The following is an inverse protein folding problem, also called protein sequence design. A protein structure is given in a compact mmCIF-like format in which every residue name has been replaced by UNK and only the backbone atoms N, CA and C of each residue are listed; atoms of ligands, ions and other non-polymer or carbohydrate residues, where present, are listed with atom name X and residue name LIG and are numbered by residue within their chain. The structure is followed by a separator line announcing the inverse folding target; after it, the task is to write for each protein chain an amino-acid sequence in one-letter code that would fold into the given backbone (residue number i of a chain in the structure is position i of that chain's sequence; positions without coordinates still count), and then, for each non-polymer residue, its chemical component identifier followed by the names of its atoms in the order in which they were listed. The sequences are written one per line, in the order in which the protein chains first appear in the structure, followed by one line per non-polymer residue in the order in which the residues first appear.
data_IF_603936888455
#
_entry.id   IF_603936888455
#
_cell.length_a   1.000
_cell.length_b   1.000
_cell.length_c   1.000
_cell.angle_alpha   90.00
_cell.angle_beta   90.00
_cell.angle_gamma   90.00
#
_symmetry.space_group_name_H-M   'P 1'
#
loop_
_entity.id
_entity.type
_entity.pdbx_description
1 polymer ?
#
# COMPACT_ATOMS: atom_id res chain seq x y z
N UNK A 1 16.05 -36.69 25.15
CA UNK A 1 16.59 -36.55 23.94
C UNK A 1 15.04 -35.53 23.51
N UNK A 2 14.75 -34.53 24.14
CA UNK A 2 13.25 -33.42 23.90
C UNK A 2 13.40 -33.36 22.37
N UNK A 3 12.49 -33.31 21.37
CA UNK A 3 12.15 -33.02 20.33
C UNK A 3 11.24 -31.55 19.94
N UNK A 4 12.06 -30.52 19.52
CA UNK A 4 12.09 -29.55 19.31
C UNK A 4 10.55 -29.37 18.76
N UNK A 5 9.55 -28.23 18.83
CA UNK A 5 8.86 -27.69 18.13
C UNK A 5 9.11 -27.10 16.58
N UNK A 6 8.16 -27.41 15.72
CA UNK A 6 8.46 -26.72 14.04
C UNK A 6 7.90 -25.12 14.68
N UNK A 7 8.88 -24.29 13.50
CA UNK A 7 8.59 -22.73 13.71
C UNK A 7 7.49 -23.04 12.95
N UNK A 8 6.38 -22.31 13.01
CA UNK A 8 5.27 -22.05 12.02
C UNK A 8 6.06 -20.16 11.37
N UNK A 9 5.49 -20.11 10.18
CA UNK A 9 6.55 -19.28 9.79
C UNK A 9 5.46 -18.25 9.10
N UNK A 10 5.46 -16.56 9.22
CA UNK A 10 4.45 -15.96 8.34
C UNK A 10 4.45 -16.34 6.78
N UNK A 11 3.35 -16.00 6.17
CA UNK A 11 3.19 -16.34 5.04
C UNK A 11 3.46 -16.15 3.61
N UNK A 12 3.73 -14.20 3.76
CA UNK A 12 4.39 -13.56 2.69
C UNK A 12 6.02 -13.74 2.57
N UNK A 13 6.40 -13.43 3.97
CA UNK A 13 7.86 -13.01 3.95
C UNK A 13 8.91 -14.39 4.39
N UNK A 14 8.03 -15.69 3.76
CA UNK A 14 8.91 -17.21 3.86
C UNK A 14 8.95 -17.30 1.92
N UNK A 15 8.27 -17.04 1.18
CA UNK A 15 7.97 -17.64 -0.63
C UNK A 15 9.54 -17.14 -1.30
N UNK A 16 10.51 -16.07 -0.99
CA UNK A 16 11.53 -15.59 -1.90
C UNK A 16 13.03 -16.73 -1.32
N UNK A 17 12.66 -17.48 -0.66
CA UNK A 17 14.00 -18.05 -0.25
C UNK A 17 14.47 -19.54 -1.45
N UNK A 18 14.24 -19.83 -2.82
CA UNK A 18 14.33 -20.54 -3.24
C UNK A 18 14.97 -20.22 -4.29
N UNK A 19 16.25 -20.95 -4.68
CA UNK A 19 16.75 -21.02 -5.63
C UNK A 19 17.06 -20.13 -6.77
N UNK A 20 18.63 -19.76 -6.89
CA UNK A 20 19.35 -18.93 -8.20
C UNK A 20 20.39 -20.22 -8.42
N UNK A 21 20.20 -20.73 -9.12
CA UNK A 21 21.35 -21.63 -10.03
C UNK A 21 21.18 -20.94 -11.23
N UNK A 22 22.27 -20.43 -11.24
CA UNK A 22 22.87 -19.76 -13.50
C UNK A 22 22.80 -20.90 -14.29
N UNK A 23 22.08 -21.13 -15.32
CA UNK A 23 22.67 -21.79 -16.18
C UNK A 23 22.52 -20.65 -17.34
N UNK A 24 23.75 -20.47 -18.38
CA UNK A 24 24.13 -19.96 -19.66
C UNK A 24 23.55 -20.79 -20.53
N UNK A 25 22.82 -20.68 -21.11
CA UNK A 25 22.91 -21.22 -22.58
C UNK A 25 22.25 -20.17 -23.97
N UNK A 26 23.14 -19.99 -24.46
CA UNK A 26 22.70 -18.88 -25.68
C UNK A 26 22.05 -20.00 -26.83
N UNK A 27 21.11 -19.57 -27.37
CA UNK A 27 20.58 -20.30 -28.38
C UNK A 27 19.53 -19.02 -29.02
N UNK A 28 20.11 -18.74 -30.53
CA UNK A 28 19.47 -17.99 -31.33
C UNK A 28 18.42 -17.54 -31.61
N UNK A 29 18.16 -16.23 -32.05
CA UNK A 29 16.92 -15.37 -32.48
C UNK A 29 15.61 -16.30 -33.71
N UNK A 30 14.44 -15.52 -32.61
CA UNK A 30 13.41 -15.80 -33.77
C UNK A 30 12.53 -14.25 -33.65
N UNK A 31 13.10 -13.24 -34.49
CA UNK A 31 11.92 -11.90 -34.67
C UNK A 31 10.69 -12.07 -34.64
N UNK A 32 9.89 -12.32 -33.96
CA UNK A 32 8.30 -11.89 -34.06
C UNK A 32 8.18 -10.65 -33.42
N UNK A 33 7.49 -9.60 -34.52
CA UNK A 33 6.88 -8.15 -34.35
C UNK A 33 6.36 -8.13 -32.89
N UNK A 34 6.23 -7.87 -31.76
CA UNK A 34 5.34 -7.39 -30.42
C UNK A 34 4.61 -6.16 -31.69
N UNK A 35 3.08 -6.68 -30.84
CA UNK A 35 2.53 -5.45 -31.51
C UNK A 35 2.52 -4.25 -30.51
N UNK A 36 3.11 -3.06 -31.87
CA UNK A 36 3.04 -1.50 -31.23
C UNK A 36 1.39 -1.59 -30.82
N UNK A 37 1.38 -0.95 -29.57
CA UNK A 37 -0.08 -0.39 -28.67
C UNK A 37 0.06 0.75 -29.48
N UNK A 38 -0.14 1.42 -30.82
CA UNK A 38 -0.80 2.35 -30.95
C UNK A 38 -1.75 2.92 -30.31
N UNK A 39 -1.09 4.00 -29.87
CA UNK A 39 -2.12 5.49 -29.07
C UNK A 39 -1.05 5.40 -27.32
N UNK A 40 0.19 5.33 -27.34
CA UNK A 40 0.55 5.76 -26.15
C UNK A 40 0.58 7.47 -26.10
N UNK A 41 -0.69 8.12 -25.23
CA UNK A 41 -0.33 8.93 -25.00
C UNK A 41 0.41 9.60 -23.50
N UNK A 42 1.61 10.63 -24.44
CA UNK A 42 2.51 10.98 -23.08
C UNK A 42 2.06 10.72 -21.97
N UNK A 43 3.05 9.76 -21.27
CA UNK A 43 2.53 9.93 -19.47
C UNK A 43 2.65 11.60 -18.84
N UNK A 44 1.88 10.68 -17.79
CA UNK A 44 1.58 12.40 -17.22
C UNK A 44 2.57 12.58 -15.94
N UNK A 45 3.51 11.51 -15.95
CA UNK A 45 4.81 11.59 -14.82
C UNK A 45 5.96 11.15 -15.35
N UNK A 46 6.87 12.32 -15.14
CA UNK A 46 8.36 12.61 -15.67
C UNK A 46 9.19 12.25 -14.38
N UNK A 47 10.06 11.64 -14.31
CA UNK A 47 10.94 11.24 -13.88
C UNK A 47 11.65 12.26 -13.16
N UNK A 48 11.98 12.55 -11.92
CA UNK A 48 12.73 14.04 -11.20
C UNK A 48 13.64 13.21 -10.54
N UNK A 49 13.30 12.29 -9.88
CA UNK A 49 15.47 11.97 -8.60
C UNK A 49 14.60 10.41 -8.66
N UNK A 50 15.47 9.85 -8.16
CA UNK A 50 15.46 8.43 -7.43
C UNK A 50 16.37 8.39 -6.64
N UNK A 51 16.13 7.63 -5.55
CA UNK A 51 17.54 7.53 -4.53
C UNK A 51 16.69 6.31 -3.75
N UNK A 52 17.87 5.47 -3.03
CA UNK A 52 17.52 4.23 -2.15
C UNK A 52 18.05 4.48 -1.11
N UNK A 53 17.51 3.84 0.32
CA UNK A 53 18.19 4.04 1.66
C UNK A 53 19.21 2.69 1.35
N UNK A 54 20.30 2.78 2.21
CA UNK A 54 21.53 1.42 2.55
C UNK A 54 20.32 0.12 3.00
N UNK A 55 20.23 -1.06 2.30
CA UNK A 55 20.26 -1.99 3.04
C UNK A 55 20.33 -2.31 4.54
N UNK A 56 19.69 -2.97 5.76
CA UNK A 56 19.41 -3.10 6.48
C UNK A 56 19.93 -1.61 7.84
N UNK A 57 19.68 -0.51 7.17
CA UNK A 57 20.07 0.98 7.95
C UNK A 57 19.22 0.90 8.53
N UNK A 58 20.15 0.91 10.42
CA UNK A 58 19.85 1.05 11.39
C UNK A 58 20.00 2.55 11.89
N UNK A 59 18.79 2.57 12.38
CA UNK A 59 18.67 4.48 12.71
C UNK A 59 17.99 4.04 14.70
N UNK A 60 18.64 4.73 15.74
CA UNK A 60 18.20 4.75 16.87
C UNK A 60 17.74 3.40 16.96
N UNK A 61 18.23 2.36 17.20
CA UNK A 61 18.62 1.11 17.57
C UNK A 61 17.06 0.37 16.87
N UNK A 62 16.91 0.54 15.82
CA UNK A 62 15.75 0.15 14.86
C UNK A 62 16.72 0.08 13.96
N UNK A 63 15.96 -1.16 12.92
CA UNK A 63 15.89 -1.79 11.35
C UNK A 63 15.07 -0.79 10.73
N UNK A 64 15.55 0.07 9.64
CA UNK A 64 14.68 0.95 8.55
C UNK A 64 14.70 -0.13 7.60
N UNK A 65 13.05 -0.17 7.53
CA UNK A 65 12.95 -1.20 6.36
C UNK A 65 11.15 -1.16 6.66
N UNK A 66 10.43 -1.89 5.59
CA UNK A 66 8.92 -2.93 5.43
C UNK A 66 8.01 -0.87 5.32
N UNK A 67 9.11 0.16 4.86
CA UNK A 67 8.29 1.13 4.46
C UNK A 67 7.21 1.40 3.35
N UNK A 68 6.14 0.87 3.88
CA UNK A 68 4.34 0.73 3.33
C UNK A 68 3.89 2.16 2.68
N UNK A 69 3.99 3.16 4.23
CA UNK A 69 3.45 4.16 3.89
C UNK A 69 4.33 5.56 3.99
N UNK A 70 3.66 6.19 2.83
CA UNK A 70 4.77 7.89 2.93
C UNK A 70 3.76 9.00 3.01
N UNK A 71 3.98 9.97 3.60
CA UNK A 71 3.18 11.26 3.52
C UNK A 71 4.41 12.46 3.91
N UNK A 72 3.70 13.66 3.03
CA UNK A 72 4.99 14.94 3.21
C UNK A 72 4.56 16.02 4.26
N UNK A 73 5.05 16.48 5.37
CA UNK A 73 4.83 17.36 5.88
C UNK A 73 5.19 18.44 5.43
N UNK A 74 4.60 19.93 4.59
CA UNK A 74 4.79 20.63 4.06
C UNK A 74 5.16 21.46 4.90
N UNK A 75 4.69 22.17 6.04
CA UNK A 75 5.33 22.44 7.14
C UNK A 75 6.61 22.95 7.64
N UNK A 76 7.16 21.45 7.46
CA UNK A 76 8.59 21.33 8.27
C UNK A 76 9.37 20.46 6.96
N UNK A 77 8.80 20.52 5.86
CA UNK A 77 9.78 20.09 4.59
C UNK A 77 10.15 18.87 4.98
N UNK A 78 9.75 18.07 5.21
CA UNK A 78 9.90 16.37 5.90
C UNK A 78 8.82 15.61 5.32
N UNK A 79 9.41 14.12 4.93
CA UNK A 79 8.57 12.90 5.08
C UNK A 79 8.50 12.36 6.00
N UNK A 80 7.23 11.51 6.01
CA UNK A 80 6.40 10.57 7.41
C UNK A 80 6.53 9.72 6.51
N UNK A 81 7.63 8.29 7.26
CA UNK A 81 7.46 7.11 6.25
C UNK A 81 6.99 5.97 7.51
N UNK A 82 5.68 5.16 7.40
CA UNK A 82 5.53 4.32 8.21
C UNK A 82 5.99 2.96 8.09
N UNK A 83 6.59 2.19 8.98
CA UNK A 83 6.70 0.84 8.55
C UNK A 83 5.39 -0.10 8.96
N UNK A 84 5.54 -1.40 7.62
CA UNK A 84 4.64 -2.14 8.11
C UNK A 84 4.94 -3.51 9.25
N UNK A 85 6.41 -3.29 9.65
CA UNK A 85 6.70 -3.92 11.02
C UNK A 85 5.49 -4.53 11.56
N UNK A 86 5.18 -5.45 11.84
CA UNK A 86 4.33 -6.01 12.93
C UNK A 86 4.96 -6.33 14.49
N UNK A 87 5.56 -5.40 14.60
CA UNK A 87 6.61 -5.41 15.87
C UNK A 87 7.18 -6.33 16.37
N UNK A 88 7.41 -6.98 15.25
CA UNK A 88 8.43 -8.66 14.91
C UNK A 88 10.00 -8.31 15.66
N UNK A 89 10.29 -7.00 14.61
CA UNK A 89 11.80 -6.62 13.99
C UNK A 89 12.27 -5.13 15.49
N UNK A 90 11.12 -4.72 15.46
CA UNK A 90 10.94 -3.44 16.15
C UNK A 90 9.52 -2.75 16.58
N UNK A 91 9.19 -2.15 17.60
CA UNK A 91 7.61 -1.78 18.23
C UNK A 91 7.17 -0.90 16.91
N UNK A 92 6.13 -1.17 16.26
CA UNK A 92 5.53 -0.78 15.23
C UNK A 92 5.41 1.26 15.25
N UNK A 93 5.90 1.92 14.31
CA UNK A 93 6.75 2.71 14.86
C UNK A 93 6.57 3.58 12.83
N UNK A 94 6.74 4.67 12.60
CA UNK A 94 7.15 5.55 11.38
C UNK A 94 8.20 6.42 12.02
N UNK A 95 8.88 6.68 10.63
CA UNK A 95 10.30 7.81 10.51
C UNK A 95 9.97 9.11 10.06
N UNK A 96 10.83 9.77 10.18
CA UNK A 96 10.75 10.69 9.35
C UNK A 96 12.32 11.15 9.20
N UNK A 97 12.04 11.72 8.17
CA UNK A 97 13.09 11.77 6.81
C UNK A 97 13.11 13.61 5.82
N UNK A 98 14.35 13.65 5.55
CA UNK A 98 14.63 14.37 4.59
C UNK A 98 15.16 14.52 3.32
N UNK A 99 14.56 14.70 2.39
CA UNK A 99 14.86 14.15 1.30
C UNK A 99 14.87 15.48 0.16
N UNK A 100 16.18 15.89 -0.66
CA UNK A 100 16.23 16.41 -1.79
C UNK A 100 16.19 16.05 -2.80
N UNK A 101 15.77 16.43 -3.63
CA UNK A 101 15.73 15.39 -4.74
C UNK A 101 17.39 15.20 -5.55
N UNK A 102 17.77 14.40 -6.08
CA UNK A 102 19.01 14.59 -5.82
C UNK A 102 20.22 13.96 -5.11
N UNK A 103 19.61 14.04 -3.76
CA UNK A 103 20.30 13.32 -2.82
C UNK A 103 20.18 12.24 -2.16
N UNK A 104 20.46 11.72 -0.88
CA UNK A 104 20.34 10.76 -0.73
C UNK A 104 19.18 10.46 0.86
N UNK A 105 17.99 10.20 1.18
CA UNK A 105 17.19 10.46 2.01
C UNK A 105 17.91 10.21 3.47
N UNK A 106 17.90 11.32 4.14
CA UNK A 106 18.46 11.65 5.80
C UNK A 106 17.26 10.86 6.36
N UNK A 107 17.74 9.81 7.74
CA UNK A 107 16.70 9.69 8.78
C UNK A 107 16.77 11.03 9.27
N UNK A 108 15.68 11.91 10.14
CA UNK A 108 15.65 12.70 11.14
C UNK A 108 15.23 12.44 12.51
N UNK A 109 14.41 11.34 12.55
CA UNK A 109 13.32 10.71 13.69
C UNK A 109 13.26 9.36 13.57
N UNK A 110 12.82 8.49 14.36
CA UNK A 110 12.04 7.94 14.48
C UNK A 110 11.28 7.35 16.13
N UNK A 111 9.54 7.13 15.62
CA UNK A 111 8.48 7.56 16.51
C UNK A 111 7.96 6.34 16.76
N UNK A 112 7.85 5.64 17.77
CA UNK A 112 6.95 4.43 17.91
C UNK A 112 5.43 4.78 18.12
N UNK A 113 4.55 3.94 17.62
CA UNK A 113 3.17 3.75 18.29
C UNK A 113 2.68 3.44 18.80
N UNK A 114 1.68 3.94 19.85
CA UNK A 114 1.50 3.37 21.01
C UNK A 114 0.40 3.22 21.50
N UNK A 115 -0.20 1.71 21.94
CA UNK A 115 -1.85 1.38 22.45
C UNK A 115 -2.38 3.09 23.49
N UNK A 116 -3.82 2.82 24.16
CA UNK A 116 -4.35 3.60 24.91
C UNK A 116 -3.55 3.74 26.23
N UNK A 117 -3.22 2.78 26.46
CA UNK A 117 -1.95 2.32 27.87
C UNK A 117 -1.11 3.49 27.81
N UNK A 118 -0.91 3.36 26.66
CA UNK A 118 0.27 4.76 26.56
C UNK A 118 1.63 3.11 26.32
N UNK A 119 1.67 1.73 26.57
CA UNK A 119 2.02 1.26 25.51
C UNK A 119 2.70 0.70 24.77
N UNK A 120 3.92 0.55 23.98
CA UNK A 120 3.80 -0.22 22.70
C UNK A 120 3.16 -1.53 22.09
N UNK A 121 2.75 -1.68 20.95
CA UNK A 121 1.73 -2.53 20.37
C UNK A 121 2.84 -3.83 20.01
N UNK A 122 2.12 -4.87 20.29
CA UNK A 122 2.65 -5.92 20.88
C UNK A 122 2.93 -6.64 19.05
N UNK A 123 4.26 -7.44 19.49
CA UNK A 123 4.32 -8.70 18.26
C UNK A 123 3.20 -9.59 18.30
N UNK A 124 3.13 -10.52 17.12
CA UNK A 124 2.45 -11.91 17.40
C UNK A 124 2.89 -12.70 18.48
N UNK A 125 4.17 -12.60 19.10
CA UNK A 125 5.05 -13.66 19.59
C UNK A 125 4.50 -12.97 21.30
N UNK A 126 4.12 -11.88 21.12
CA UNK A 126 3.62 -10.84 22.59
C UNK A 126 2.44 -10.79 22.89
N UNK A 127 1.77 -10.77 21.77
CA UNK A 127 0.33 -10.38 22.06
C UNK A 127 -0.54 -11.63 22.78
N UNK A 128 -1.41 -10.93 23.98
CA UNK A 128 -1.74 -11.75 24.77
C UNK A 128 -3.54 -12.05 23.99
N UNK A 129 -4.22 -13.12 24.66
CA UNK A 129 -5.25 -13.11 23.72
C UNK A 129 -6.54 -12.10 24.15
N UNK A 130 -7.14 -11.66 22.84
CA UNK A 130 -7.72 -10.45 22.97
C UNK A 130 -7.38 -8.98 22.45
N UNK A 131 -5.75 -9.00 22.46
CA UNK A 131 -5.11 -7.77 22.11
C UNK A 131 -4.65 -8.25 20.08
N UNK A 132 -5.13 -6.93 19.76
CA UNK A 132 -4.24 -6.74 18.54
C UNK A 132 -2.80 -6.90 18.24
N UNK A 133 -2.56 -7.21 17.02
CA UNK A 133 -1.18 -6.89 16.63
C UNK A 133 -1.44 -6.00 15.56
N UNK A 134 -0.86 -5.01 15.95
CA UNK A 134 -0.62 -4.28 14.39
C UNK A 134 0.07 -4.68 12.99
N UNK A 135 -0.48 -4.41 12.14
CA UNK A 135 0.03 -4.50 10.54
C UNK A 135 -0.20 -3.17 9.90
N UNK A 136 0.70 -2.14 10.58
CA UNK A 136 0.54 -0.76 9.28
C UNK A 136 0.99 -0.63 8.11
N UNK A 137 -0.35 -0.27 7.51
CA UNK A 137 0.36 0.06 5.68
C UNK A 137 0.83 1.26 5.15
N UNK A 138 -0.63 2.40 5.57
CA UNK A 138 -0.83 3.47 5.00
C UNK A 138 -0.83 4.73 5.70
N UNK A 139 -0.21 5.45 5.76
CA UNK A 139 -0.01 6.92 6.54
C UNK A 139 -0.28 8.36 6.15
N UNK A 140 -0.89 9.22 6.84
CA UNK A 140 -1.90 10.76 6.38
C UNK A 140 -1.34 10.92 7.73
N UNK A 141 -0.23 12.26 7.49
CA UNK A 141 -0.67 13.41 8.40
C UNK A 141 -1.79 14.52 8.09
N UNK A 142 -2.74 14.95 9.22
CA UNK A 142 -3.94 16.00 9.31
C UNK A 142 -2.86 17.17 9.52
N UNK A 143 -2.86 17.96 8.37
CA UNK A 143 -2.71 19.37 8.51
C UNK A 143 -3.43 19.92 9.63
N UNK A 144 -4.88 19.81 9.94
CA UNK A 144 -5.56 20.71 10.93
C UNK A 144 -5.62 20.83 11.80
N UNK A 145 -4.95 19.38 12.20
CA UNK A 145 -4.72 18.82 13.86
C UNK A 145 -3.35 18.52 14.05
N UNK A 146 -2.59 18.43 13.22
CA UNK A 146 -1.21 18.08 13.34
C UNK A 146 -0.99 16.74 13.62
N UNK A 147 -2.48 15.60 13.75
CA UNK A 147 -2.26 14.30 13.98
C UNK A 147 -1.96 13.45 13.16
N UNK A 148 -1.72 11.85 13.06
CA UNK A 148 -2.00 11.38 12.04
C UNK A 148 -2.51 10.03 12.02
N UNK A 149 -3.39 9.87 10.44
CA UNK A 149 -3.69 8.53 10.30
C UNK A 149 -3.20 7.58 9.80
N UNK A 150 -3.61 6.43 10.53
CA UNK A 150 -2.47 5.02 9.71
C UNK A 150 -3.74 4.03 9.47
N UNK A 151 -3.48 3.20 8.56
CA UNK A 151 -4.10 1.99 8.74
C UNK A 151 -3.46 0.77 8.97
N UNK A 152 -4.60 -0.38 9.63
CA UNK A 152 -4.15 -1.98 9.91
C UNK A 152 -4.39 -2.27 8.64
N UNK A 153 -4.06 -3.73 8.51
CA UNK A 153 -4.10 -4.65 7.88
C UNK A 153 -5.63 -5.59 8.86
N UNK A 154 -4.80 -5.33 10.06
CA UNK A 154 -5.29 -6.06 11.48
C UNK A 154 -4.58 -7.54 11.13
N UNK A 155 -5.24 -8.88 12.29
CA UNK A 155 -4.78 -10.04 12.04
C UNK A 155 -6.21 -11.29 12.38
N UNK A 156 -6.57 -11.43 10.82
CA UNK A 156 -7.80 -12.33 10.49
C UNK A 156 -7.55 -13.53 11.14
N UNK A 157 -6.16 -14.14 11.12
CA UNK A 157 -6.17 -15.40 11.93
C UNK A 157 -6.35 -15.34 13.47
N UNK A 158 -6.41 -14.24 13.60
CA UNK A 158 -6.30 -13.96 15.48
C UNK A 158 -7.46 -13.26 15.51
N UNK A 159 -8.46 -13.01 14.80
CA UNK A 159 -9.70 -12.72 14.75
C UNK A 159 -9.93 -11.08 14.37
N UNK A 160 -9.15 -10.43 14.29
CA UNK A 160 -8.53 -9.01 14.28
C UNK A 160 -9.20 -8.45 12.63
N UNK A 161 -10.16 -7.83 12.44
CA UNK A 161 -10.43 -6.86 11.04
C UNK A 161 -9.30 -5.79 11.21
N UNK A 162 -9.72 -5.11 9.93
CA UNK A 162 -8.69 -4.17 9.56
C UNK A 162 -8.70 -3.12 10.31
N UNK A 163 -8.06 -2.21 10.25
CA UNK A 163 -8.81 -0.90 11.42
C UNK A 163 -8.39 0.44 10.71
N UNK A 164 -8.22 1.70 11.20
CA UNK A 164 -8.14 3.12 11.17
C UNK A 164 -7.88 3.19 12.74
N UNK A 165 -6.76 4.17 12.58
CA UNK A 165 -5.93 4.86 13.75
C UNK A 165 -5.68 6.12 13.74
N UNK A 166 -5.89 7.24 14.31
CA UNK A 166 -5.54 8.18 14.70
C UNK A 166 -4.57 8.37 15.71
N UNK A 167 -3.47 8.85 15.97
CA UNK A 167 -2.19 8.85 16.96
C UNK A 167 -1.90 10.54 16.73
N UNK A 168 -1.20 11.14 17.88
CA UNK A 168 -0.58 12.29 18.05
C UNK A 168 0.88 11.97 17.15
N UNK A 169 1.68 12.90 16.88
CA UNK A 169 3.04 12.93 16.15
C UNK A 169 3.66 12.74 16.98
N UNK A 170 3.76 12.26 18.26
CA UNK A 170 4.87 11.73 19.54
C UNK A 170 4.19 10.24 19.45
N UNK A 171 3.53 9.44 18.94
CA UNK A 171 2.76 8.34 18.35
C UNK A 171 1.64 7.74 19.71
N UNK A 172 1.21 8.56 20.55
CA UNK A 172 0.63 8.30 21.38
C UNK A 172 -1.36 8.47 20.83
N UNK A 173 -1.68 7.25 21.05
CA UNK A 173 -2.79 6.60 20.68
C UNK A 173 -4.11 8.57 20.54
N UNK A 174 -4.84 8.74 20.18
CA UNK A 174 -5.98 9.35 20.27
C UNK A 174 -7.60 8.81 19.66
N UNK A 175 -7.26 7.59 19.15
CA UNK A 175 -8.45 7.05 19.08
C UNK A 175 -8.27 5.84 17.80
N UNK A 176 -9.48 5.02 17.82
CA UNK A 176 -9.50 3.86 16.75
C UNK A 176 -10.84 4.29 16.00
N UNK A 177 -11.27 4.13 14.92
CA UNK A 177 -12.01 4.44 14.19
C UNK A 177 -13.52 3.53 14.27
N UNK A 178 -14.62 3.48 14.17
CA UNK A 178 -15.43 2.73 13.68
C UNK A 178 -15.92 2.67 12.23
N UNK A 179 -15.57 1.34 12.43
CA UNK A 179 -15.67 0.79 10.61
C UNK A 179 -16.89 0.00 10.33
N UNK A 180 -17.38 -0.05 9.48
CA UNK A 180 -18.40 -0.99 8.62
C UNK A 180 -18.36 -2.50 8.89
N UNK A 181 -18.82 -3.11 9.77
CA UNK A 181 -19.07 -5.02 10.36
C UNK A 181 -19.07 -5.79 8.86
N UNK A 182 -19.27 -4.97 7.82
CA UNK A 182 -18.39 -5.74 6.56
C UNK A 182 -17.12 -6.32 6.32
N UNK A 183 -16.17 -5.65 6.96
CA UNK A 183 -14.62 -5.93 7.60
C UNK A 183 -14.40 -6.69 8.25
N UNK A 184 -15.07 -6.68 9.38
CA UNK A 184 -15.16 -7.68 10.48
C UNK A 184 -14.78 -9.35 9.85
N UNK A 185 -13.53 -9.99 10.53
CA UNK A 185 -13.49 -11.14 9.93
C UNK A 185 -14.53 -12.26 10.57
N UNK A 186 -15.05 -13.25 9.89
CA UNK A 186 -15.90 -14.26 10.65
C UNK A 186 -15.54 -15.44 10.50
N UNK A 187 -15.69 -15.80 11.75
CA UNK A 187 -15.32 -17.32 12.58
C UNK A 187 -15.21 -18.23 11.59
N UNK A 188 -16.28 -18.73 10.91
CA UNK A 188 -16.15 -19.18 9.00
C UNK A 188 -14.91 -19.08 7.88
N UNK A 189 -15.00 -17.88 8.18
CA UNK A 189 -13.78 -17.36 7.03
C UNK A 189 -14.55 -17.27 5.53
N UNK A 190 -16.32 -16.77 5.82
CA UNK A 190 -16.62 -16.73 4.42
C UNK A 190 -16.83 -15.31 4.17
N UNK A 191 -16.41 -14.47 5.13
CA UNK A 191 -16.61 -12.68 5.40
C UNK A 191 -15.95 -12.13 5.66
N UNK A 192 -15.63 -10.99 5.70
CA UNK A 192 -14.75 -9.81 6.21
C UNK A 192 -13.55 -10.04 5.01
N UNK A 193 -12.37 -8.99 5.87
CA UNK A 193 -11.12 -9.31 4.84
C UNK A 193 -9.94 -10.36 4.64
N UNK A 194 -9.66 -10.66 3.47
CA UNK A 194 -8.73 -11.57 3.79
C UNK A 194 -7.32 -11.42 4.27
N UNK A 195 -6.85 -12.49 5.20
CA UNK A 195 -5.59 -12.31 5.87
C UNK A 195 -4.49 -11.71 5.08
N UNK A 196 -4.21 -10.21 5.61
CA UNK A 196 -2.91 -10.32 4.64
C UNK A 196 -2.96 -9.52 3.50
N UNK A 197 -4.21 -8.98 2.85
CA UNK A 197 -5.18 -8.11 2.20
C UNK A 197 -6.21 -7.24 2.72
N UNK A 198 -5.82 -6.74 3.26
CA UNK A 198 -6.59 -5.77 4.39
C UNK A 198 -6.61 -4.06 3.36
N UNK A 199 -6.86 -3.26 4.51
CA UNK A 199 -6.76 -1.87 4.36
C UNK A 199 -4.87 -1.39 4.10
N UNK A 200 -4.81 -1.23 2.65
CA UNK A 200 -3.27 -0.97 2.22
C UNK A 200 -3.07 0.73 1.95
N UNK A 201 -4.65 1.20 1.08
CA UNK A 201 -4.45 2.63 0.49
C UNK A 201 -5.17 3.51 1.81
N UNK A 202 -4.45 4.62 1.68
CA UNK A 202 -5.33 5.83 3.15
C UNK A 202 -5.53 7.42 1.94
N UNK A 203 -5.90 8.51 1.88
CA UNK A 203 -6.37 9.62 1.26
C UNK A 203 -6.85 10.56 2.04
N UNK A 204 -6.62 11.74 2.24
CA UNK A 204 -6.87 12.74 2.53
C UNK A 204 -7.86 13.38 1.59
N UNK A 205 -9.13 13.87 1.97
CA UNK A 205 -10.10 14.94 1.09
C UNK A 205 -9.01 16.39 1.10
N UNK A 206 -9.18 17.19 0.27
CA UNK A 206 -8.65 18.85 0.00
C UNK A 206 -8.73 19.63 1.41
N UNK A 207 -10.22 19.22 1.42
CA UNK A 207 -10.56 19.72 2.63
C UNK A 207 -10.43 19.33 3.84
N UNK A 208 -9.47 18.22 4.40
CA UNK A 208 -9.36 17.12 5.13
C UNK A 208 -10.29 16.90 6.42
N UNK A 209 -11.66 17.01 5.76
CA UNK A 209 -12.92 16.53 6.45
C UNK A 209 -13.19 14.55 6.70
N UNK A 210 -12.41 14.24 5.20
CA UNK A 210 -13.01 12.24 5.42
C UNK A 210 -11.62 12.01 4.47
N UNK A 211 -11.45 10.70 5.32
CA UNK A 211 -10.22 10.12 4.89
C UNK A 211 -11.38 9.10 3.90
N UNK A 212 -10.71 8.53 2.74
CA UNK A 212 -10.67 7.68 1.94
C UNK A 212 -9.96 6.22 2.71
N UNK A 213 -10.50 4.92 2.34
CA UNK A 213 -9.50 3.92 2.76
C UNK A 213 -10.29 2.56 1.90
N UNK A 214 -8.43 2.33 0.92
CA UNK A 214 -8.88 1.29 0.22
C UNK A 214 -8.48 -0.22 0.62
N UNK A 215 -9.36 -1.32 0.44
CA UNK A 215 -8.70 -2.68 0.58
C UNK A 215 -7.79 -2.91 -0.86
N UNK A 216 -6.61 -3.77 -0.37
CA UNK A 216 -5.61 -4.48 -1.77
C UNK A 216 -6.70 -5.38 -2.36
N UNK A 217 -7.92 -5.53 -1.75
CA UNK A 217 -8.47 -6.97 -2.56
C UNK A 217 -9.75 -6.88 -1.95
N UNK A 218 -10.28 -6.94 -2.55
CA UNK A 218 -12.21 -8.03 -2.44
C UNK A 218 -12.27 -8.42 -1.00
N UNK A 219 -13.39 -8.43 -0.18
CA UNK A 219 -13.72 -8.82 0.84
C UNK A 219 -14.05 -10.63 0.20
N UNK A 220 -14.34 -11.54 1.04
CA UNK A 220 -15.07 -12.51 0.92
C UNK A 220 -15.94 -12.74 -0.06
N UNK A 221 -16.70 -11.93 0.66
CA UNK A 221 -17.99 -12.05 0.19
C UNK A 221 -18.20 -11.34 -1.06
N UNK A 222 -17.42 -10.52 -1.75
CA UNK A 222 -17.49 -9.61 -2.90
C UNK A 222 -16.75 -10.41 -4.22
N UNK A 223 -16.43 -11.33 -3.80
CA UNK A 223 -15.83 -12.28 -5.12
C UNK A 223 -13.80 -12.50 -5.26
N UNK A 224 -13.53 -13.07 -5.87
CA UNK A 224 -12.09 -13.76 -5.97
C UNK A 224 -11.06 -12.72 -6.27
N UNK A 225 -9.71 -12.99 -5.20
CA UNK A 225 -8.30 -12.02 -5.92
C UNK A 225 -8.27 -12.29 -7.04
N UNK A 226 -7.05 -11.28 -8.15
CA UNK A 226 -7.31 -11.41 -9.07
C UNK A 226 -5.87 -12.91 -9.73
N UNK A 227 -6.48 -13.27 -10.51
CA UNK A 227 -5.05 -13.80 -11.42
C UNK A 227 -5.09 -13.90 -12.40
N UNK A 228 -3.43 -14.62 -12.85
CA UNK A 228 -3.46 -14.52 -14.52
C UNK A 228 -4.16 -14.56 -15.67
N UNK A 229 -5.57 -15.20 -15.36
CA UNK A 229 -6.38 -14.86 -16.52
C UNK A 229 -7.82 -14.34 -16.13
N UNK A 230 -7.57 -13.81 -14.74
CA UNK A 230 -9.08 -12.69 -14.66
C UNK A 230 -8.96 -11.97 -13.91
N UNK A 231 -9.50 -10.82 -14.13
CA UNK A 231 -9.84 -9.49 -12.76
C UNK A 231 -9.87 -10.49 -11.28
N UNK A 232 -10.14 -10.05 -10.53
CA UNK A 232 -10.41 -10.38 -9.43
C UNK A 232 -11.89 -9.46 -8.99
N UNK A 233 -12.76 -9.90 -7.66
CA UNK A 233 -13.96 -8.85 -7.64
C UNK A 233 -13.25 -7.44 -7.10
N UNK A 234 -14.32 -7.17 -6.90
CA UNK A 234 -14.41 -5.86 -6.80
C UNK A 234 -13.84 -5.40 -5.10
N UNK A 235 -12.66 -4.47 -5.01
CA UNK A 235 -12.39 -4.05 -3.88
C UNK A 235 -13.00 -2.48 -3.34
N UNK A 236 -13.45 -2.53 -2.34
CA UNK A 236 -13.95 -1.55 -1.76
C UNK A 236 -13.21 -0.64 -1.20
N UNK A 237 -14.06 0.98 -1.56
CA UNK A 237 -13.02 1.84 -0.85
C UNK A 237 -14.06 2.36 -0.24
N UNK A 238 -13.44 3.43 0.66
CA UNK A 238 -14.45 3.72 1.76
C UNK A 238 -14.30 4.80 2.30
N UNK A 239 -15.22 5.62 2.16
CA UNK A 239 -15.11 7.22 2.99
C UNK A 239 -15.58 7.32 4.39
N UNK A 240 -14.92 7.79 4.71
CA UNK A 240 -15.14 8.04 6.57
C UNK A 240 -14.61 9.44 6.77
N UNK A 241 -15.92 9.70 7.43
CA UNK A 241 -15.93 11.51 8.39
C UNK A 241 -14.85 11.47 9.00
N UNK A 242 -14.28 12.55 9.55
CA UNK A 242 -12.80 12.26 10.52
C UNK A 242 -13.28 13.10 12.20
N UNK A 243 -14.80 14.13 11.63
CA UNK A 243 -15.00 14.44 13.25
C UNK A 243 -15.80 13.29 13.94
N UNK A 244 -17.14 12.41 12.95
CA UNK A 244 -17.57 11.69 13.53
C UNK A 244 -17.14 10.03 13.53
N UNK A 245 -16.22 10.21 12.86
CA UNK A 245 -15.35 8.41 12.93
C UNK A 245 -16.29 7.54 12.14
N UNK A 246 -17.01 7.95 11.60
CA UNK A 246 -18.14 6.87 11.19
C UNK A 246 -17.94 6.85 9.46
N UNK A 247 -18.02 5.61 8.74
CA UNK A 247 -18.14 5.76 7.37
C UNK A 247 -19.64 6.18 6.67
N UNK A 248 -19.32 7.51 5.63
CA UNK A 248 -20.58 8.23 4.99
C UNK A 248 -20.41 7.33 3.59
N UNK A 249 -19.98 6.84 2.92
CA UNK A 249 -19.86 6.41 1.59
C UNK A 249 -18.95 5.35 1.30
N UNK A 250 -19.25 4.69 0.27
CA UNK A 250 -17.90 3.70 -0.43
C UNK A 250 -18.37 3.22 -1.81
N UNK A 251 -17.56 3.09 -2.58
CA UNK A 251 -17.44 2.52 -4.10
C UNK A 251 -16.39 1.23 -4.05
N UNK A 252 -17.24 0.85 -5.05
CA UNK A 252 -16.00 -0.24 -5.85
C UNK A 252 -15.52 0.15 -6.45
N UNK A 253 -14.24 -0.29 -6.40
CA UNK A 253 -13.08 -0.22 -7.53
C UNK A 253 -12.53 -1.81 -8.14
N UNK A 254 -12.05 -1.69 -9.68
CA UNK A 254 -11.89 -3.19 -10.19
C UNK A 254 -10.42 -3.19 -10.30
N UNK A 255 -9.90 -4.09 -9.93
CA UNK A 255 -8.47 -3.91 -10.14
C UNK A 255 -7.79 -5.04 -11.50
N UNK A 256 -7.39 -4.92 -12.31
CA UNK A 256 -7.05 -5.63 -13.57
C UNK A 256 -6.26 -6.82 -13.03
N UNK A 257 -6.04 -8.01 -13.86
CA UNK A 257 -5.95 -9.26 -13.88
C UNK A 257 -4.26 -9.10 -13.93
N UNK A 258 -3.53 -9.96 -12.94
CA UNK A 258 -2.33 -10.14 -12.99
C UNK A 258 -1.71 -9.79 -14.14
N UNK A 259 -1.02 -8.89 -14.26
CA UNK A 259 0.08 -8.28 -15.93
C UNK A 259 0.87 -9.22 -16.94
N UNK A 260 1.18 -9.59 -15.38
CA UNK A 260 2.64 -10.59 -15.63
C UNK A 260 2.55 -12.46 -15.24
N UNK A 261 2.86 -13.11 -16.34
CA UNK A 261 2.83 -14.20 -15.50
C UNK A 261 4.26 -15.07 -14.87
N UNK A 262 3.97 -15.64 -14.06
CA UNK A 262 5.24 -16.10 -13.71
C UNK A 262 6.11 -17.00 -14.41
N UNK A 263 7.63 -17.45 -14.16
CA UNK A 263 8.48 -17.62 -14.94
C UNK A 263 8.23 -19.52 -14.92
N UNK A 264 7.66 -19.68 -13.69
CA UNK A 264 7.35 -21.12 -13.93
C UNK A 264 5.45 -20.84 -13.46
N UNK A 265 4.83 -22.13 -14.18
CA UNK A 265 3.55 -22.20 -13.95
C UNK A 265 3.38 -22.46 -12.86
N UNK A 266 2.49 -22.17 -11.81
CA UNK A 266 1.74 -22.41 -10.39
C UNK A 266 2.81 -22.13 -9.68
N UNK A 267 3.67 -21.08 -9.57
CA UNK A 267 3.98 -20.49 -8.52
C UNK A 267 3.60 -19.32 -8.44
N UNK A 268 4.17 -18.37 -7.36
CA UNK A 268 3.01 -17.04 -6.49
C UNK A 268 2.77 -15.93 -7.88
N UNK A 269 1.78 -15.43 -8.07
CA UNK A 269 1.72 -14.37 -8.51
C UNK A 269 0.44 -13.31 -7.23
N UNK A 270 0.48 -12.05 -7.25
CA UNK A 270 -0.32 -11.10 -7.26
C UNK A 270 -0.94 -10.49 -8.20
N UNK A 271 -2.12 -9.46 -7.76
CA UNK A 271 -2.13 -8.04 -7.87
C UNK A 271 -3.03 -7.33 -6.83
N UNK A 272 -2.63 -6.17 -6.49
CA UNK A 272 -3.54 -5.45 -5.36
C UNK A 272 -3.01 -3.75 -5.58
N UNK A 273 -4.60 -3.58 -4.79
CA UNK A 273 -4.51 -2.10 -4.44
C UNK A 273 -3.30 -1.63 -3.24
N UNK A 274 -2.18 -1.03 -3.62
CA UNK A 274 -1.23 -0.32 -2.80
C UNK A 274 -1.50 0.86 -2.04
N UNK A 275 -2.12 1.34 -2.84
CA UNK A 275 -1.69 3.00 -2.20
C UNK A 275 -2.88 3.95 -3.16
N UNK A 276 -3.55 5.03 -2.51
CA UNK A 276 -4.30 5.69 -3.00
C UNK A 276 -4.62 7.14 -3.10
N UNK A 277 -4.87 8.17 -3.51
CA UNK A 277 -4.35 9.71 -3.09
C UNK A 277 -5.33 10.61 -3.81
N UNK A 278 -5.88 11.38 -3.37
CA UNK A 278 -6.45 12.66 -4.24
C UNK A 278 -6.12 13.26 -5.00
N UNK A 279 -6.40 13.81 -6.17
CA UNK A 279 -6.15 14.69 -7.11
C UNK A 279 -6.84 16.17 -6.18
N UNK A 280 -7.84 15.63 -6.38
CA UNK A 280 -9.18 16.88 -6.00
C UNK A 280 -10.23 16.08 -5.28
N UNK A 281 -11.45 17.01 -4.73
CA UNK A 281 -12.25 16.27 -3.91
C UNK A 281 -13.11 15.20 -4.49
N UNK A 282 -13.18 15.04 -6.03
CA UNK A 282 -13.85 13.38 -6.46
C UNK A 282 -12.79 12.18 -7.37
N UNK A 283 -11.41 13.01 -7.58
CA UNK A 283 -10.64 12.52 -8.76
C UNK A 283 -9.44 11.88 -7.73
N UNK A 284 -9.42 10.41 -7.90
CA UNK A 284 -8.10 9.62 -7.43
C UNK A 284 -7.38 9.11 -7.80
N UNK A 285 -6.29 9.18 -7.66
CA UNK A 285 -4.90 7.95 -7.89
C UNK A 285 -5.09 6.80 -7.80
N UNK A 286 -4.78 6.11 -7.84
CA UNK A 286 -5.26 4.60 -7.25
C UNK A 286 -3.35 3.69 -8.29
N UNK A 287 -3.08 2.96 -6.98
CA UNK A 287 -1.79 2.41 -7.76
C UNK A 287 -1.96 0.95 -7.52
N UNK A 288 -1.82 0.42 -8.29
CA UNK A 288 -1.91 -1.20 -8.67
C UNK A 288 -0.85 -1.36 -8.78
N UNK A 289 -0.12 -2.29 -7.50
CA UNK A 289 1.10 -3.18 -7.50
C UNK A 289 1.12 -4.74 -8.03
N UNK A 290 1.78 -5.07 -8.81
CA UNK A 290 1.42 -6.55 -9.13
C UNK A 290 3.08 -7.40 -8.79
N UNK A 291 2.70 -8.68 -8.45
CA UNK A 291 4.14 -9.68 -8.11
C UNK A 291 3.95 -10.94 -9.25
N UNK A 292 5.02 -11.38 -9.85
CA UNK A 292 5.22 -12.41 -10.35
C UNK A 292 6.71 -13.23 -10.52
N UNK A 293 6.57 -14.46 -9.60
CA UNK A 293 8.23 -15.11 -9.33
C UNK A 293 8.56 -15.60 -10.67
N UNK A 294 9.80 -14.89 -10.29
CA UNK A 294 10.75 -15.09 -11.19
C UNK A 294 11.07 -13.70 -12.25
N UNK A 295 9.63 -12.86 -12.38
CA UNK A 295 9.87 -12.20 -12.86
C UNK A 295 9.94 -10.43 -12.47
N UNK A 296 9.49 -10.72 -11.39
CA UNK A 296 9.41 -9.26 -10.77
C UNK A 296 7.93 -8.65 -10.53
N UNK A 297 8.18 -7.27 -10.24
CA UNK A 297 7.07 -6.35 -10.30
C UNK A 297 6.68 -5.76 -11.19
N UNK A 298 5.34 -5.32 -11.48
CA UNK A 298 4.73 -4.18 -12.10
C UNK A 298 4.04 -3.27 -11.64
N UNK A 299 3.93 -2.27 -12.12
CA UNK A 299 3.22 -1.04 -11.05
C UNK A 299 2.47 -0.03 -11.95
N UNK A 300 1.28 -0.26 -11.99
CA UNK A 300 0.43 0.83 -12.85
C UNK A 300 -0.93 1.43 -12.42
N UNK A 301 0.12 3.06 -11.73
CA UNK A 301 -1.01 4.19 -11.93
C UNK A 301 -2.15 4.31 -12.59
N UNK A 302 -3.24 4.51 -11.87
CA UNK A 302 -4.42 4.68 -12.26
C UNK A 302 -5.25 6.08 -12.21
N UNK A 303 -6.30 6.63 -12.58
CA UNK A 303 -7.02 8.05 -12.40
C UNK A 303 -8.82 7.11 -12.26
N UNK A 304 -9.31 7.65 -11.19
CA UNK A 304 -10.96 7.33 -11.22
C UNK A 304 -11.38 8.41 -10.63
N UNK A 305 -12.77 8.88 -11.29
CA UNK A 305 -13.15 9.54 -10.47
C UNK A 305 -14.79 9.10 -9.72
N UNK A 306 -14.89 9.11 -8.63
CA UNK A 306 -15.60 8.67 -7.38
C UNK A 306 -16.84 8.83 -7.91
N UNK A 307 -17.41 9.93 -8.56
CA UNK A 307 -18.82 10.02 -8.72
C UNK A 307 -18.97 9.18 -9.95
N UNK A 308 -18.66 8.44 -10.78
CA UNK A 308 -18.75 7.39 -11.52
C UNK A 308 -19.52 5.89 -11.15
N UNK A 309 -18.98 5.25 -9.35
CA UNK A 309 -19.45 4.47 -9.21
C UNK A 309 -20.73 4.59 -8.48
N UNK A 310 -21.73 3.56 -7.87
CA UNK A 310 -22.85 3.60 -7.12
C UNK A 310 -21.93 3.65 -5.74
N UNK A 311 -22.97 4.47 -5.17
CA UNK A 311 -22.94 3.51 -2.86
C UNK A 311 -22.68 2.76 -3.12
N UNK A 312 -22.24 1.78 -2.28
CA UNK A 312 -21.98 0.45 -2.05
C UNK A 312 -22.07 0.52 -0.50
N UNK A 313 -22.05 1.37 0.52
CA UNK A 313 -21.80 1.26 2.11
C UNK A 313 -23.13 0.28 2.61
N UNK A 314 -24.22 0.33 2.34
CA UNK A 314 -25.28 0.07 2.77
C UNK A 314 -25.68 -1.82 1.92
N UNK A 315 -24.69 -2.51 1.16
CA UNK A 315 -24.83 -3.25 0.37
C UNK A 315 -23.69 -4.59 1.33
N UNK A 316 -24.16 -6.25 1.51
CA UNK A 316 -23.54 -7.11 2.55
C UNK A 316 -22.47 -7.12 1.38
N UNK A 317 -22.81 -7.93 0.42
CA UNK A 317 -21.98 -7.90 -0.79
C UNK A 317 -22.15 -7.35 -1.86
N UNK A 318 -20.85 -7.17 -3.06
CA UNK A 318 -20.32 -6.70 -4.25
C UNK A 318 -21.01 -8.10 -4.90
N UNK A 319 -21.85 -8.12 -5.64
CA UNK A 319 -22.42 -9.27 -6.79
C UNK A 319 -22.21 -8.64 -8.12
N UNK A 320 -22.37 -9.04 -9.17
CA UNK A 320 -22.66 -8.43 -10.69
C UNK A 320 -24.18 -7.96 -10.58
N UNK A 321 -24.05 -6.68 -10.99
CA UNK A 321 -25.54 -6.29 -11.02
C UNK A 321 -25.91 -5.46 -10.49
N UNK A 322 -25.64 -5.74 -8.85
CA UNK A 322 -26.01 -4.53 -7.71
C UNK A 322 -25.42 -3.41 -7.72
N UNK A 323 -23.93 -3.09 -8.21
CA UNK A 323 -23.35 -2.11 -8.17
C UNK A 323 -22.67 -1.75 -9.65
N UNK A 324 -22.04 -0.25 -9.65
CA UNK A 324 -21.27 -0.15 -10.52
C UNK A 324 -20.38 1.05 -10.46
N UNK A 325 -18.87 0.12 -10.35
CA UNK A 325 -17.47 0.38 -9.83
C UNK A 325 -16.87 1.23 -10.50
N UNK A 326 -16.03 2.33 -10.27
CA UNK A 326 -15.52 3.26 -10.31
C UNK A 326 -14.67 3.40 -11.87
N UNK A 327 -15.03 3.74 -12.80
CA UNK A 327 -14.63 3.98 -13.84
C UNK A 327 -13.15 4.35 -13.95
N UNK A 328 -11.93 3.56 -14.12
CA UNK A 328 -10.25 3.90 -14.31
C UNK A 328 -10.02 4.02 -15.48
N UNK A 329 -9.02 5.18 -15.31
CA UNK A 329 -8.04 5.13 -16.73
C UNK A 329 -6.49 5.44 -16.47
N UNK A 330 -6.03 4.80 -17.05
CA UNK A 330 -4.71 4.57 -17.08
C UNK A 330 -4.16 5.93 -16.86
N UNK A 331 -3.12 6.19 -15.81
CA UNK A 331 -2.43 7.81 -16.00
C UNK A 331 -0.94 7.18 -16.40
N UNK A 332 -0.22 6.20 -15.98
CA UNK A 332 1.31 5.46 -15.88
C UNK A 332 1.37 4.22 -16.10
N UNK A 333 2.64 3.25 -16.59
CA UNK A 333 2.70 2.21 -16.48
C UNK A 333 4.49 2.54 -16.15
N UNK A 334 4.80 2.36 -14.40
CA UNK A 334 6.41 2.67 -14.21
C UNK A 334 7.37 1.85 -15.11
N UNK A 335 6.93 1.08 -15.91
CA UNK A 335 8.00 -0.08 -16.67
C UNK A 335 8.43 0.93 -17.75
N UNK A 336 7.72 1.87 -17.60
CA UNK A 336 8.37 3.12 -19.05
C UNK A 336 8.36 4.70 -18.36
N UNK A 337 8.89 4.38 -17.41
CA UNK A 337 9.09 5.88 -16.38
C UNK A 337 10.70 6.13 -16.43
N UNK A 338 11.57 5.22 -17.03
CA UNK A 338 12.82 5.21 -16.47
C UNK A 338 13.73 4.75 -15.32
N UNK A 339 12.61 4.07 -14.55
CA UNK A 339 13.63 3.85 -13.28
C UNK A 339 14.40 2.56 -12.92
N UNK A 340 15.60 3.21 -12.38
CA UNK A 340 16.73 1.92 -12.25
C UNK A 340 16.25 0.26 -12.25
N UNK A 341 15.05 0.42 -11.39
CA UNK A 341 14.37 -0.71 -10.74
C UNK A 341 12.76 -0.98 -10.70
N UNK A 342 11.85 -1.34 -11.05
CA UNK A 342 10.95 -1.48 -9.74
C UNK A 342 10.60 -2.70 -8.83
N UNK A 343 10.15 -1.98 -7.49
CA UNK A 343 10.52 -3.43 -6.80
C UNK A 343 8.98 -2.65 -6.14
N UNK A 344 8.79 -3.42 -4.87
CA UNK A 344 7.53 -3.47 -4.13
C UNK A 344 7.26 -2.11 -3.63
N UNK A 345 6.69 -0.98 -4.53
CA UNK A 345 6.30 0.16 -4.45
C UNK A 345 4.62 0.05 -3.69
N UNK A 346 4.61 0.62 -2.76
CA UNK A 346 3.10 0.57 -1.46
C UNK A 346 3.08 1.94 -1.32
N UNK A 347 3.80 2.66 -1.44
CA UNK A 347 3.64 4.54 -0.15
C UNK A 347 3.76 5.14 -1.40
N UNK A 348 2.50 6.83 -1.40
CA UNK A 348 2.55 7.34 -2.50
C UNK A 348 1.92 8.72 -1.95
N UNK A 349 2.86 9.71 -2.34
CA UNK A 349 2.33 11.16 -1.62
C UNK A 349 2.28 12.18 -2.51
N UNK A 350 1.77 13.64 -2.17
CA UNK A 350 2.23 14.65 -3.16
C UNK A 350 3.65 15.28 -2.32
N UNK A 351 4.65 15.27 -2.28
CA UNK A 351 5.80 15.91 -2.13
C UNK A 351 5.64 17.50 -2.53
N UNK A 352 6.79 18.47 -2.22
CA UNK A 352 6.86 19.80 -2.60
C UNK A 352 6.96 20.24 -3.91
N UNK A 353 5.96 20.73 -4.21
CA UNK A 353 5.67 21.15 -5.52
C UNK A 353 6.74 22.24 -6.50
N UNK A 354 7.36 21.79 -7.60
CA UNK A 354 7.90 22.22 -8.25
C UNK A 354 7.99 24.31 -8.70
N UNK A 355 8.99 24.78 -8.53
CA UNK A 355 9.02 26.16 -8.81
C UNK A 355 7.92 26.50 -10.12
N UNK A 356 7.24 25.45 -11.44
CA UNK A 356 6.27 26.23 -11.95
C UNK A 356 4.56 25.79 -11.20
N UNK A 357 5.20 25.55 -10.53
CA UNK A 357 3.86 24.90 -9.77
C UNK A 357 3.36 23.42 -10.00
N UNK A 358 3.77 22.98 -10.85
CA UNK A 358 3.34 21.67 -10.95
C UNK A 358 3.32 20.63 -9.70
N UNK A 359 2.91 19.71 -9.64
CA UNK A 359 2.37 18.49 -8.64
C UNK A 359 4.00 17.35 -8.63
N UNK A 360 4.60 16.87 -7.65
CA UNK A 360 5.53 16.07 -7.17
C UNK A 360 4.63 15.33 -6.66
N UNK A 361 4.39 13.67 -7.46
CA UNK A 361 4.27 12.70 -6.82
C UNK A 361 5.85 11.58 -6.43
N UNK A 362 5.53 11.45 -5.15
CA UNK A 362 6.64 10.97 -4.37
C UNK A 362 5.86 9.49 -4.44
N UNK A 363 6.77 8.23 -4.58
CA UNK A 363 6.53 6.96 -4.20
C UNK A 363 8.02 6.29 -3.36
N UNK A 364 7.50 5.58 -2.81
CA UNK A 364 8.48 4.32 -1.40
C UNK A 364 7.75 3.27 -1.56
N UNK A 365 9.19 2.14 -2.01
CA UNK A 365 9.07 0.63 -2.29
C UNK A 365 9.29 0.00 -0.69
N UNK A 366 9.08 -0.24 -0.69
CA UNK A 366 9.01 -1.49 0.71
C UNK A 366 9.82 -2.50 0.18
N UNK A 367 11.21 -2.62 1.25
CA UNK A 367 12.17 -3.80 0.93
C UNK A 367 11.95 -4.92 1.78
N UNK A 368 10.35 -5.05 2.65
CA UNK A 368 10.32 -6.46 3.34
C UNK A 368 11.24 -6.91 3.96
N UNK A 369 12.00 -6.48 4.37
CA UNK A 369 13.52 -6.61 4.97
C UNK A 369 14.01 -7.57 4.19
N UNK A 370 14.47 -7.75 3.38
CA UNK A 370 14.47 -8.58 2.47
C UNK A 370 15.57 -8.49 1.32
N UNK A 371 16.70 -9.00 1.70
CA UNK A 371 18.38 -8.68 0.77
C UNK A 371 18.28 -8.45 -0.53
N UNK A 372 16.90 -8.85 -1.52
CA UNK A 372 16.54 -9.01 -3.06
C UNK A 372 16.01 -7.55 -3.10
N UNK A 373 15.50 -7.07 -2.09
CA UNK A 373 14.20 -6.17 -2.41
C UNK A 373 15.10 -4.30 -1.93
N UNK A 374 14.78 -3.45 -2.35
CA UNK A 374 15.17 -2.14 -1.87
C UNK A 374 14.27 -1.27 -1.39
N UNK A 375 14.39 -0.09 -0.35
CA UNK A 375 13.79 0.84 0.03
C UNK A 375 14.46 2.21 -1.26
N UNK A 376 13.62 1.74 -1.95
CA UNK A 376 13.45 3.18 -2.71
C UNK A 376 12.49 4.23 -3.01
N UNK A 377 13.09 5.65 -3.36
CA UNK A 377 12.28 6.97 -3.07
C UNK A 377 12.20 7.35 -4.61
N UNK A 378 11.11 7.58 -5.15
CA UNK A 378 11.25 7.95 -6.32
C UNK A 378 10.14 9.03 -6.65
N UNK A 379 10.81 10.60 -7.57
CA UNK A 379 9.96 11.43 -7.27
C UNK A 379 9.65 11.88 -9.22
N UNK A 380 8.68 12.18 -9.27
CA UNK A 380 7.89 12.30 -10.53
C UNK A 380 7.37 13.84 -10.42
N UNK A 381 7.55 14.59 -11.97
CA UNK A 381 6.13 15.49 -12.53
C UNK A 381 5.19 14.96 -12.62
N UNK A 382 4.37 15.68 -11.98
CA UNK A 382 3.07 15.36 -12.56
C UNK A 382 2.13 16.18 -13.58
N UNK A 383 1.31 15.76 -14.35
CA UNK A 383 0.76 16.42 -15.19
C UNK A 383 -0.83 16.20 -15.11
N UNK A 384 -1.68 17.46 -15.04
CA UNK A 384 -2.68 17.45 -14.79
C UNK A 384 -3.17 17.00 -15.87
N UNK A 385 -4.70 16.63 -16.28
CA UNK A 385 -5.22 16.46 -17.45
C UNK A 385 -5.73 17.79 -18.60
N UNK A 386 -5.18 18.19 -19.52
CA UNK A 386 -5.47 20.04 -20.37
C UNK A 386 -6.81 19.64 -19.81
#
# INVERSE_FOLDING_TARGET
MPTLPALSLPTRRRLLLGGAAAMVSALGGCNSPVPTASGAGRSRLRLLSEAQLPHRLVFRDTLVGGLSGIDYDNERGEYLLLSDDRSDLAPARFYTVRWAFGATPEMSEVTLLHQADSTTWPSRRQAREGVPVPDPEALRLRPDTGSILWTSEGDQVRGFGTALYESRRDGSLLRQFELPAMFEPSRAGRRGARDNLGFEGLALTPDNRHGWLAMENALVQDGAIPSVDAAGGPCRFTQVDLSSGRAVGQIAYRQDRIPIRPLLTGTYADNGVSEILMLDAHRMLVLERAYATGVGNSLRLYEIDTRSATDTLALDALTPGNHRAAAKTLVADFATLGLSRLDNTEGMCWGPPLPDGRRVLVVVSDDNFNPLQVTQFAAFAFTDRP
#
